data_IF_766908260084
#
_entry.id   IF_766908260084
#
_cell.length_a   1.000
_cell.length_b   1.000
_cell.length_c   1.000
_cell.angle_alpha   90.00
_cell.angle_beta   90.00
_cell.angle_gamma   90.00
#
_symmetry.space_group_name_H-M   'P 1'
#
loop_
_entity.id
_entity.type
_entity.pdbx_description
1 polymer ?
#
# COMPACT_ATOMS: atom_id res chain seq x y z
N UNK A 1 38.61 -23.69 18.63
CA UNK A 1 37.41 -23.59 17.27
C UNK A 1 36.17 -23.24 18.61
N UNK A 2 36.23 -21.82 18.60
CA UNK A 2 34.87 -21.30 19.31
C UNK A 2 33.54 -21.28 18.67
N UNK A 3 33.10 -21.58 18.67
CA UNK A 3 31.82 -21.88 18.23
C UNK A 3 30.48 -20.45 18.80
N UNK A 4 31.16 -19.49 18.31
CA UNK A 4 30.06 -18.32 18.32
C UNK A 4 28.43 -18.46 18.28
N UNK A 5 27.91 -18.61 19.58
CA UNK A 5 26.43 -18.61 19.64
C UNK A 5 25.64 -17.29 19.36
N UNK A 6 25.25 -17.18 18.36
CA UNK A 6 24.16 -16.04 17.83
C UNK A 6 23.09 -16.33 18.95
N UNK A 7 23.17 -15.36 20.00
CA UNK A 7 22.05 -15.22 20.85
C UNK A 7 21.27 -14.00 20.03
N UNK A 8 19.82 -14.28 20.21
CA UNK A 8 18.44 -13.67 19.73
C UNK A 8 18.25 -12.47 20.70
N UNK A 9 17.75 -11.37 19.91
CA UNK A 9 17.82 -10.09 20.61
C UNK A 9 16.31 -10.18 22.00
N UNK A 10 16.69 -9.90 23.44
CA UNK A 10 16.29 -10.21 24.05
C UNK A 10 14.31 -9.67 23.86
N UNK A 11 13.10 -9.77 24.57
CA UNK A 11 11.69 -10.14 23.28
C UNK A 11 11.28 -8.19 23.61
N UNK A 12 12.21 -7.78 24.68
CA UNK A 12 11.95 -6.48 25.37
C UNK A 12 12.29 -5.41 24.30
N UNK A 13 13.23 -5.33 23.87
CA UNK A 13 14.50 -4.43 22.52
C UNK A 13 13.42 -4.78 21.36
N UNK A 14 12.53 -5.77 21.26
CA UNK A 14 11.60 -5.91 19.86
C UNK A 14 10.74 -5.11 19.63
N UNK A 15 10.30 -4.38 21.31
CA UNK A 15 8.47 -3.48 21.17
C UNK A 15 8.91 -1.96 21.03
N UNK A 16 10.18 -1.36 21.28
CA UNK A 16 10.79 -0.18 20.70
C UNK A 16 11.07 0.14 19.45
N UNK A 17 11.16 -0.86 19.01
CA UNK A 17 11.44 -0.52 17.24
C UNK A 17 10.79 -0.70 16.43
N UNK A 18 9.43 -1.53 17.34
CA UNK A 18 8.07 -1.50 16.39
C UNK A 18 7.37 -0.18 16.03
N UNK A 19 7.66 1.41 17.04
CA UNK A 19 6.75 2.16 16.71
C UNK A 19 7.60 3.09 15.76
N UNK A 20 9.37 2.74 15.51
CA UNK A 20 9.84 3.54 14.69
C UNK A 20 9.97 3.15 13.17
N UNK A 21 9.82 2.01 13.01
CA UNK A 21 10.18 1.35 11.96
C UNK A 21 8.94 1.43 11.14
N UNK A 22 7.96 1.53 11.10
CA UNK A 22 6.79 1.41 11.01
C UNK A 22 6.10 2.83 10.06
N UNK A 23 7.05 3.80 10.41
CA UNK A 23 6.73 5.06 9.66
C UNK A 23 6.86 5.03 8.35
N UNK A 24 6.72 4.27 7.45
CA UNK A 24 6.94 3.87 6.01
C UNK A 24 5.47 4.63 5.70
N UNK A 25 4.93 5.30 6.35
CA UNK A 25 3.89 6.19 5.97
C UNK A 25 4.41 7.31 5.80
N UNK A 26 5.21 7.69 6.85
CA UNK A 26 6.33 9.26 6.68
C UNK A 26 7.84 8.88 7.02
N UNK A 27 7.68 7.79 5.31
CA UNK A 27 9.44 8.23 5.17
C UNK A 27 10.28 9.58 5.46
N UNK A 28 9.48 11.01 5.38
CA UNK A 28 9.52 12.00 5.48
C UNK A 28 9.19 13.23 6.80
N UNK A 29 9.77 13.13 7.69
CA UNK A 29 10.25 13.91 9.14
C UNK A 29 9.86 15.44 8.60
N UNK A 30 10.11 15.64 7.80
CA UNK A 30 10.12 16.43 7.04
C UNK A 30 9.94 17.50 5.31
N UNK A 31 8.96 18.37 5.18
CA UNK A 31 9.01 18.42 3.91
C UNK A 31 10.75 18.99 3.04
N UNK A 32 11.41 18.37 3.30
CA UNK A 32 12.78 18.92 2.95
C UNK A 32 13.56 17.63 2.79
N UNK A 33 13.13 16.33 3.71
CA UNK A 33 14.53 15.51 3.75
C UNK A 33 14.00 14.81 2.31
N UNK A 34 12.79 14.66 1.53
CA UNK A 34 12.58 13.66 -0.06
C UNK A 34 11.91 15.55 -0.82
N UNK A 35 12.29 15.59 -2.02
CA UNK A 35 11.39 15.98 -3.03
C UNK A 35 10.14 15.30 -3.24
N UNK A 36 9.07 15.94 -3.11
CA UNK A 36 7.76 15.37 -3.15
C UNK A 36 7.89 15.19 -5.11
N UNK A 37 8.82 16.07 -5.61
CA UNK A 37 8.89 15.99 -7.28
C UNK A 37 9.91 14.28 -7.71
N UNK A 38 10.63 13.69 -6.89
CA UNK A 38 10.78 13.05 -7.18
C UNK A 38 9.77 11.34 -7.19
N UNK A 39 9.15 11.49 -5.98
CA UNK A 39 7.42 10.97 -5.75
C UNK A 39 6.79 11.05 -6.91
N UNK A 40 6.68 12.17 -7.51
CA UNK A 40 6.26 12.32 -8.51
C UNK A 40 6.13 12.08 -9.71
N UNK A 41 7.55 12.24 -9.91
CA UNK A 41 8.10 11.63 -11.08
C UNK A 41 8.03 9.84 -10.66
N UNK A 42 8.36 8.83 -10.00
CA UNK A 42 8.39 7.97 -9.80
C UNK A 42 6.56 7.48 -10.03
N UNK A 43 5.86 7.87 -9.75
CA UNK A 43 4.56 7.52 -9.39
C UNK A 43 4.22 6.99 -10.89
N UNK A 44 4.33 8.19 -11.94
CA UNK A 44 4.23 7.09 -13.47
C UNK A 44 4.82 6.20 -14.03
N UNK A 45 5.63 5.85 -13.02
CA UNK A 45 6.58 4.58 -13.70
C UNK A 45 5.42 3.22 -12.54
N UNK A 46 4.75 3.50 -11.81
CA UNK A 46 4.33 2.41 -11.20
C UNK A 46 2.37 2.56 -11.26
N UNK A 47 2.15 3.05 -12.24
CA UNK A 47 0.66 3.28 -12.38
C UNK A 47 0.37 1.69 -13.18
N UNK A 48 -0.52 0.87 -13.07
CA UNK A 48 -0.91 0.00 -13.62
C UNK A 48 -1.83 0.10 -14.72
N UNK A 49 -1.52 -0.83 -16.02
CA UNK A 49 -2.69 -0.86 -17.15
C UNK A 49 -3.95 -1.28 -16.73
N UNK A 50 -5.09 -0.05 -17.11
CA UNK A 50 -6.73 -0.29 -16.90
C UNK A 50 -7.19 -1.46 -17.22
N UNK A 51 -6.48 -2.16 -18.29
CA UNK A 51 -6.95 -3.78 -18.95
C UNK A 51 -6.68 -4.88 -17.79
N UNK A 52 -5.30 -4.69 -17.18
CA UNK A 52 -5.30 -5.50 -16.32
C UNK A 52 -5.76 -5.51 -14.85
N UNK A 53 -6.05 -4.24 -14.79
CA UNK A 53 -6.81 -3.99 -13.16
C UNK A 53 -8.60 -4.93 -13.75
N UNK A 54 -9.06 -4.74 -14.93
CA UNK A 54 -10.25 -4.90 -15.26
C UNK A 54 -10.43 -7.18 -15.45
N UNK A 55 -9.20 -6.97 -15.03
CA UNK A 55 -8.67 -8.90 -15.80
C UNK A 55 -9.58 -9.74 -14.76
N UNK A 56 -9.73 -10.81 -14.96
CA UNK A 56 -10.79 -11.93 -14.41
C UNK A 56 -9.78 -12.64 -12.86
N UNK A 57 -8.36 -12.53 -13.16
CA UNK A 57 -7.21 -12.85 -12.47
C UNK A 57 -7.05 -11.73 -11.48
N UNK A 58 -6.97 -10.39 -11.19
CA UNK A 58 -7.22 -9.13 -10.68
C UNK A 58 -8.51 -9.52 -9.74
N UNK A 59 -9.80 -9.87 -10.19
CA UNK A 59 -11.17 -10.33 -9.50
C UNK A 59 -10.63 -11.27 -8.15
N UNK A 60 -9.84 -12.48 -8.37
CA UNK A 60 -10.06 -13.31 -8.16
C UNK A 60 -9.11 -13.36 -6.62
N UNK A 61 -7.69 -12.41 -7.26
CA UNK A 61 -6.42 -12.18 -6.81
C UNK A 61 -6.91 -10.95 -5.18
N UNK A 62 -8.14 -10.19 -5.70
CA UNK A 62 -9.06 -8.68 -4.79
C UNK A 62 -9.30 -9.76 -3.67
N UNK A 63 -10.65 -10.45 -3.99
CA UNK A 63 -11.00 -11.95 -3.52
C UNK A 63 -10.49 -12.77 -2.57
N UNK A 64 -9.60 -13.38 -2.58
CA UNK A 64 -8.34 -13.38 -1.84
C UNK A 64 -7.83 -13.15 -1.20
N UNK A 65 -7.00 -11.86 -1.72
CA UNK A 65 -6.69 -11.03 -0.39
C UNK A 65 -7.30 -10.36 0.82
N UNK A 66 -8.67 -9.70 0.10
CA UNK A 66 -10.19 -9.51 1.00
C UNK A 66 -10.41 -10.50 1.61
N UNK A 67 -10.10 -11.95 1.29
CA UNK A 67 -10.57 -12.92 2.62
C UNK A 67 -10.00 -12.94 3.40
N UNK A 68 -8.53 -12.96 3.34
CA UNK A 68 -6.95 -13.45 4.43
C UNK A 68 -7.31 -11.89 4.72
N UNK A 69 -7.26 -10.68 4.63
CA UNK A 69 -7.70 -9.32 5.40
C UNK A 69 -8.39 -9.39 6.86
N UNK A 70 -9.57 -10.18 6.23
CA UNK A 70 -10.82 -9.85 7.35
C UNK A 70 -10.59 -11.22 7.79
N UNK A 71 -9.88 -12.38 7.52
CA UNK A 71 -10.36 -13.74 8.85
C UNK A 71 -9.99 -12.75 10.03
N UNK A 72 -10.53 -12.95 10.73
CA UNK A 72 -10.12 -12.48 11.93
C UNK A 72 -9.06 -13.14 12.74
N UNK A 73 -8.71 -14.44 12.50
CA UNK A 73 -7.20 -15.35 13.13
C UNK A 73 -5.77 -14.90 12.24
N UNK A 74 -6.09 -14.15 11.33
CA UNK A 74 -5.03 -13.99 10.63
C UNK A 74 -4.49 -12.58 10.10
N UNK A 75 -5.38 -11.65 10.74
CA UNK A 75 -5.84 -10.07 10.87
C UNK A 75 -4.18 -9.51 9.95
N UNK A 76 -3.97 -10.05 8.83
CA UNK A 76 -3.16 -8.87 8.05
C UNK A 76 -3.25 -7.49 7.89
N UNK A 77 -2.11 -6.89 8.24
CA UNK A 77 -2.13 -5.61 8.50
C UNK A 77 -2.82 -4.71 7.08
N UNK A 78 -3.39 -4.24 6.97
CA UNK A 78 -4.05 -3.09 6.16
C UNK A 78 -2.85 -3.00 4.94
N UNK A 79 -2.31 -2.20 5.27
CA UNK A 79 -1.17 -1.75 4.58
C UNK A 79 -0.71 -3.37 3.25
N UNK A 80 -0.32 -3.95 4.57
CA UNK A 80 0.42 -5.51 3.63
C UNK A 80 -0.62 -5.28 2.53
N UNK A 81 -2.08 -5.83 2.53
CA UNK A 81 -2.85 -5.93 1.82
C UNK A 81 -3.09 -4.90 0.42
N UNK A 82 -2.99 -3.59 0.89
CA UNK A 82 -2.70 -2.63 0.02
C UNK A 82 -1.30 -2.95 -1.09
N UNK A 83 -0.40 -2.94 -0.54
CA UNK A 83 0.80 -3.18 -0.77
C UNK A 83 0.68 -4.18 -1.82
N UNK A 84 0.02 -5.69 -1.46
CA UNK A 84 -0.14 -7.32 -2.16
C UNK A 84 -1.08 -6.54 -3.52
N UNK A 85 -1.81 -6.08 -3.17
CA UNK A 85 -3.14 -5.85 -4.53
C UNK A 85 -2.00 -4.95 -5.40
N UNK A 86 -1.30 -3.81 -5.04
CA UNK A 86 -0.54 -3.09 -5.92
C UNK A 86 0.65 -3.94 -6.60
N UNK A 87 0.90 -4.83 -6.04
CA UNK A 87 1.98 -5.75 -6.54
C UNK A 87 1.29 -6.74 -7.67
N UNK A 88 0.04 -7.40 -7.57
CA UNK A 88 -0.73 -7.57 -8.26
C UNK A 88 -1.28 -6.78 -9.49
N UNK A 89 -1.82 -5.77 -9.47
CA UNK A 89 -1.45 -5.10 -10.05
C UNK A 89 -0.58 -4.57 -11.37
N UNK A 90 0.35 -4.51 -10.64
CA UNK A 90 1.69 -3.97 -11.46
C UNK A 90 2.22 -5.00 -12.54
N UNK A 91 2.13 -6.92 -11.66
CA UNK A 91 2.15 -7.71 -12.28
C UNK A 91 1.42 -7.98 -13.39
N UNK A 92 0.12 -7.84 -13.05
CA UNK A 92 -0.94 -8.19 -14.75
C UNK A 92 -0.55 -7.06 -15.91
N UNK A 93 -0.04 -5.96 -15.18
CA UNK A 93 0.29 -4.60 -16.10
C UNK A 93 0.89 -5.05 -17.15
N UNK A 94 2.48 -6.19 -16.84
CA UNK A 94 3.67 -6.38 -17.13
C UNK A 94 3.63 -7.62 -18.08
N UNK A 95 2.69 -8.94 -17.54
CA UNK A 95 2.89 -9.96 -17.68
C UNK A 95 1.46 -10.80 -17.82
N UNK A 96 1.28 -11.91 -18.79
CA UNK A 96 0.03 -12.59 -18.23
C UNK A 96 0.22 -13.57 -17.69
N UNK A 97 -0.48 -14.30 -16.62
CA UNK A 97 -0.22 -15.56 -16.21
C UNK A 97 -0.55 -16.51 -17.21
N UNK A 98 -0.13 -17.65 -17.24
CA UNK A 98 -0.35 -18.62 -18.20
C UNK A 98 -1.80 -19.15 -17.88
N UNK A 99 -2.48 -18.90 -17.23
CA UNK A 99 -3.94 -19.09 -17.10
C UNK A 99 -4.59 -18.58 -16.21
N UNK A 100 -5.59 -17.65 -16.42
CA UNK A 100 -6.29 -16.91 -16.09
C UNK A 100 -7.05 -17.53 -14.59
N UNK A 101 -7.37 -18.32 -14.84
CA UNK A 101 -8.00 -19.50 -14.05
C UNK A 101 -7.75 -19.98 -12.43
N UNK A 102 -7.87 -20.44 -11.56
CA UNK A 102 -7.36 -21.08 -10.42
C UNK A 102 -6.78 -22.42 -10.81
N UNK A 103 -5.57 -22.43 -10.31
CA UNK A 103 -4.65 -22.12 -9.03
C UNK A 103 -4.10 -20.59 -9.26
N UNK A 104 -3.67 -20.37 -10.03
CA UNK A 104 -3.03 -19.05 -10.41
C UNK A 104 -3.18 -17.81 -10.28
N UNK A 105 -4.22 -17.44 -9.85
CA UNK A 105 -4.50 -16.23 -9.24
C UNK A 105 -4.42 -15.79 -7.85
N UNK A 106 -4.70 -17.17 -7.43
CA UNK A 106 -4.45 -17.30 -6.54
C UNK A 106 -3.23 -17.38 -5.37
N UNK A 107 -2.03 -18.27 -6.12
CA UNK A 107 -0.62 -18.24 -6.36
C UNK A 107 0.30 -17.02 -6.34
N UNK A 108 -0.28 -16.26 -6.88
CA UNK A 108 -0.20 -14.71 -7.62
C UNK A 108 -0.29 -13.70 -6.37
N UNK A 109 -1.85 -13.80 -5.71
CA UNK A 109 -2.17 -13.31 -4.44
C UNK A 109 -1.54 -13.21 -3.36
N UNK A 110 -1.20 -14.54 -3.21
CA UNK A 110 -0.52 -15.27 -1.73
C UNK A 110 1.24 -14.92 -1.89
N UNK A 111 1.45 -15.46 -3.36
CA UNK A 111 2.78 -14.54 -3.23
C UNK A 111 3.36 -13.05 -3.25
N UNK A 112 2.42 -12.17 -3.87
CA UNK A 112 1.89 -10.85 -3.31
C UNK A 112 2.40 -10.92 -1.92
N UNK A 113 1.29 -10.81 -1.23
CA UNK A 113 1.23 -10.84 0.32
C UNK A 113 2.50 -11.37 0.93
N UNK A 114 2.92 -12.10 0.90
CA UNK A 114 4.24 -13.14 0.95
C UNK A 114 5.08 -11.57 1.33
N UNK A 115 5.66 -11.28 -0.36
CA UNK A 115 6.49 -10.11 -0.68
C UNK A 115 6.15 -8.64 0.20
N UNK A 116 4.62 -8.89 0.40
CA UNK A 116 3.99 -7.45 1.02
C UNK A 116 4.89 -7.30 2.44
N UNK A 117 4.65 -8.80 3.20
CA UNK A 117 4.48 -8.77 4.37
C UNK A 117 6.36 -8.79 4.47
N UNK A 118 6.98 -9.34 3.07
CA UNK A 118 8.07 -8.85 4.29
C UNK A 118 8.91 -7.34 3.84
N UNK A 119 8.03 -6.79 2.68
CA UNK A 119 8.30 -5.16 2.62
C UNK A 119 7.96 -4.35 3.86
N UNK A 120 7.02 -5.38 4.54
CA UNK A 120 6.60 -3.92 5.31
C UNK A 120 7.22 -4.97 7.12
N UNK A 121 8.02 -5.70 7.01
CA UNK A 121 8.80 -6.22 8.07
C UNK A 121 7.82 -6.86 9.16
N UNK A 122 6.67 -7.47 8.39
CA UNK A 122 6.23 -7.89 9.57
C UNK A 122 6.45 -9.69 9.62
N UNK A 123 6.68 -9.73 10.88
CA UNK A 123 7.86 -11.29 11.34
C UNK A 123 6.47 -12.25 11.42
N UNK A 124 5.00 -11.92 12.02
CA UNK A 124 4.36 -13.01 12.14
C UNK A 124 3.89 -13.42 10.90
N UNK A 125 4.04 -13.02 9.93
CA UNK A 125 3.32 -13.34 8.36
C UNK A 125 3.87 -15.18 7.75
N UNK A 126 2.90 -15.59 8.11
CA UNK A 126 2.71 -17.35 7.82
C UNK A 126 2.30 -17.79 6.43
N UNK A 127 2.65 -18.11 5.56
CA UNK A 127 2.10 -18.47 4.76
C UNK A 127 0.99 -19.86 4.71
N UNK A 128 1.40 -20.55 5.42
CA UNK A 128 0.96 -21.85 5.77
C UNK A 128 0.17 -21.78 6.77
N UNK A 129 -0.35 -20.21 7.75
CA UNK A 129 -1.33 -20.02 8.41
C UNK A 129 -2.36 -19.86 7.24
N UNK A 130 -1.81 -18.84 6.28
CA UNK A 130 -2.78 -18.35 5.33
C UNK A 130 -3.84 -19.15 4.26
N UNK A 131 -3.36 -20.51 4.34
CA UNK A 131 -3.62 -21.30 3.52
C UNK A 131 -4.37 -22.24 3.85
N UNK A 132 -4.44 -22.26 5.66
CA UNK A 132 -4.71 -24.10 5.98
C UNK A 132 -6.24 -24.34 5.62
N UNK A 133 -7.25 -23.31 5.93
CA UNK A 133 -8.37 -23.20 5.23
C UNK A 133 -8.69 -23.16 4.20
N UNK A 134 -7.70 -23.75 3.05
CA UNK A 134 -7.80 -24.10 1.34
C UNK A 134 -8.18 -25.35 1.13
N UNK A 135 -8.65 -25.59 0.00
CA UNK A 135 -8.49 -26.58 -0.55
C UNK A 135 -7.25 -27.64 -1.45
N UNK A 136 -6.56 -26.54 -1.26
CA UNK A 136 -5.46 -26.50 -2.23
C UNK A 136 -3.90 -25.61 -1.36
N UNK A 137 -2.84 -26.28 -1.02
CA UNK A 137 -1.87 -25.69 -0.33
C UNK A 137 -1.08 -25.48 -1.48
N UNK A 138 0.03 -24.75 -1.75
CA UNK A 138 1.00 -24.39 -2.67
C UNK A 138 1.92 -24.68 -1.51
N UNK A 139 3.02 -25.24 -2.10
CA UNK A 139 4.17 -25.43 -0.99
C UNK A 139 5.33 -24.60 -1.52
N UNK A 140 6.30 -23.86 0.17
CA UNK A 140 7.15 -22.98 0.14
C UNK A 140 8.18 -22.22 -1.26
N UNK A 141 8.48 -23.63 -1.64
CA UNK A 141 8.90 -23.48 -3.25
C UNK A 141 8.67 -22.82 -4.40
N UNK A 142 6.97 -23.12 -4.54
CA UNK A 142 6.53 -22.54 -5.34
C UNK A 142 6.04 -21.41 -5.52
N UNK A 143 5.89 -21.16 -4.15
CA UNK A 143 5.54 -19.64 -3.62
C UNK A 143 6.55 -18.95 -3.81
N UNK A 144 7.78 -18.83 -3.72
CA UNK A 144 9.43 -18.41 -3.33
C UNK A 144 9.45 -18.40 -5.28
N UNK A 145 9.55 -19.13 -6.02
CA UNK A 145 9.00 -19.35 -7.79
C UNK A 145 8.60 -18.06 -7.97
N UNK A 146 7.40 -18.19 -7.33
CA UNK A 146 6.19 -16.60 -7.80
C UNK A 146 6.90 -15.33 -7.38
N UNK A 147 6.83 -15.74 -6.29
CA UNK A 147 7.75 -14.47 -6.00
C UNK A 147 9.12 -13.49 -7.00
N UNK A 148 9.77 -14.38 -7.02
CA UNK A 148 10.63 -14.19 -8.05
C UNK A 148 10.22 -13.68 -9.50
N UNK A 149 9.17 -14.46 -9.61
CA UNK A 149 8.33 -13.72 -11.37
C UNK A 149 8.04 -12.65 -11.18
N UNK A 150 7.38 -12.38 -9.90
CA UNK A 150 6.38 -10.95 -9.24
C UNK A 150 7.69 -10.29 -9.59
N UNK A 151 8.84 -10.16 -8.73
CA UNK A 151 9.66 -9.23 -8.38
C UNK A 151 10.22 -8.57 -9.83
N UNK A 152 10.69 -9.70 -11.13
CA UNK A 152 11.16 -9.54 -11.96
C UNK A 152 10.12 -8.93 -12.78
N UNK A 153 8.80 -8.80 -12.68
CA UNK A 153 7.95 -7.90 -13.15
C UNK A 153 8.11 -6.81 -12.78
N UNK A 154 8.22 -6.61 -11.67
CA UNK A 154 8.01 -5.24 -10.91
C UNK A 154 9.71 -4.67 -11.10
N UNK A 155 10.70 -5.00 -12.00
CA UNK A 155 12.21 -4.87 -12.03
C UNK A 155 12.61 -4.54 -10.68
N UNK A 156 12.70 -5.31 -9.92
CA UNK A 156 12.92 -5.00 -8.69
C UNK A 156 12.89 -4.41 -7.79
N UNK A 157 11.88 -3.00 -8.33
CA UNK A 157 11.16 -2.01 -7.68
C UNK A 157 10.12 -2.50 -6.70
N UNK A 158 10.40 -3.01 -5.91
CA UNK A 158 9.55 -3.48 -4.74
C UNK A 158 8.92 -2.54 -3.65
N UNK A 159 9.85 -1.11 -3.31
CA UNK A 159 8.74 -0.37 -3.00
C UNK A 159 7.94 0.87 -3.89
N UNK A 160 6.77 0.21 -3.97
CA UNK A 160 6.13 1.20 -4.57
C UNK A 160 5.48 2.75 -4.42
N UNK A 161 5.57 3.28 -5.00
CA UNK A 161 4.81 4.66 -4.67
C UNK A 161 3.34 4.26 -4.35
N UNK A 162 2.73 4.56 -3.31
CA UNK A 162 1.48 4.55 -3.13
C UNK A 162 0.56 6.00 -2.82
N UNK A 163 -0.85 5.77 -2.34
CA UNK A 163 -1.69 6.82 -1.68
C UNK A 163 -0.59 7.65 -0.41
N UNK A 164 -0.57 6.97 -0.05
CA UNK A 164 0.07 6.99 1.12
C UNK A 164 1.34 7.35 1.52
N UNK A 165 2.07 7.43 0.41
CA UNK A 165 3.73 8.31 0.67
C UNK A 165 3.45 9.92 0.46
N UNK A 166 2.11 10.42 -0.14
CA UNK A 166 1.53 11.36 -0.49
C UNK A 166 0.52 12.32 0.77
N UNK A 167 0.16 11.25 2.05
CA UNK A 167 -0.54 12.11 2.79
C UNK A 167 -0.26 13.19 4.12
N UNK A 168 1.10 12.54 3.99
CA UNK A 168 1.78 13.42 5.25
C UNK A 168 2.32 14.96 4.55
N UNK A 169 2.57 14.74 3.57
CA UNK A 169 3.14 15.78 2.55
C UNK A 169 1.95 17.11 2.48
N UNK A 170 0.73 16.62 1.80
CA UNK A 170 -0.53 17.00 1.72
C UNK A 170 -1.18 17.94 3.00
N UNK A 171 -1.18 17.22 4.08
CA UNK A 171 -1.50 17.55 5.65
C UNK A 171 -0.40 18.52 6.15
N UNK A 172 0.95 18.61 5.95
CA UNK A 172 1.90 19.68 5.99
C UNK A 172 1.62 20.58 5.10
N UNK A 173 0.93 20.31 4.37
CA UNK A 173 0.96 22.34 3.10
C UNK A 173 -0.69 22.53 3.54
N UNK A 174 -1.51 21.88 3.92
CA UNK A 174 -2.62 22.62 3.95
C UNK A 174 -2.83 22.70 6.03
N UNK A 175 -1.88 22.58 6.57
CA UNK A 175 -1.52 22.32 8.07
C UNK A 175 0.17 22.53 8.31
N UNK A 176 0.51 23.75 8.03
CA UNK A 176 1.62 23.83 8.25
C UNK A 176 2.01 24.15 10.07
N UNK A 177 3.18 23.25 10.85
CA UNK A 177 3.71 23.80 11.81
C UNK A 177 3.91 25.01 11.98
N UNK A 178 3.54 25.50 13.32
CA UNK A 178 2.75 24.50 14.44
C UNK A 178 1.40 24.32 14.69
N UNK A 179 0.69 24.55 13.67
CA UNK A 179 -0.43 24.53 13.72
C UNK A 179 -1.16 22.83 13.06
N UNK A 180 -1.08 22.40 13.85
CA UNK A 180 -1.61 21.11 13.70
C UNK A 180 -3.03 21.11 14.59
N UNK A 181 -4.23 21.09 14.39
CA UNK A 181 -5.49 21.06 14.62
C UNK A 181 -5.60 20.06 14.96
N UNK A 182 -6.42 19.64 16.55
CA UNK A 182 -6.48 17.95 16.50
C UNK A 182 -7.12 17.18 16.03
N UNK A 183 -7.59 17.87 14.86
CA UNK A 183 -9.06 16.97 13.86
C UNK A 183 -7.69 16.54 12.44
N UNK A 184 -6.30 16.97 12.47
CA UNK A 184 -5.54 16.23 11.62
C UNK A 184 -5.15 14.83 11.54
N UNK A 185 -4.79 14.71 12.66
CA UNK A 185 -5.19 12.80 13.20
C UNK A 185 -6.11 12.07 12.63
N UNK A 186 -7.32 12.51 12.66
CA UNK A 186 -8.86 11.94 12.84
C UNK A 186 -8.63 11.87 10.86
N UNK A 187 -9.00 12.87 10.11
CA UNK A 187 -8.56 13.29 8.81
C UNK A 187 -7.72 12.46 8.20
N UNK A 188 -6.19 12.48 8.83
CA UNK A 188 -6.19 11.04 7.85
C UNK A 188 -5.92 9.88 8.46
N UNK A 189 -6.45 9.51 9.53
CA UNK A 189 -6.90 7.73 9.59
C UNK A 189 -8.34 7.93 8.55
N UNK A 190 -9.34 8.83 8.57
CA UNK A 190 -10.16 8.66 7.93
C UNK A 190 -9.69 8.04 6.43
N UNK A 191 -8.82 8.80 5.85
CA UNK A 191 -8.61 9.52 3.99
C UNK A 191 -7.88 7.52 4.01
N UNK A 192 -6.82 7.14 5.01
CA UNK A 192 -6.28 5.75 5.47
C UNK A 192 -7.40 5.10 4.79
N UNK A 193 -8.50 4.89 5.80
CA UNK A 193 -9.90 3.71 5.72
C UNK A 193 -10.98 4.22 4.03
N UNK A 194 -10.58 5.60 3.70
CA UNK A 194 -11.01 5.77 2.80
C UNK A 194 -10.65 4.80 1.52
N UNK A 195 -9.60 5.34 1.04
CA UNK A 195 -7.93 4.43 0.37
C UNK A 195 -8.34 3.00 0.35
N UNK A 196 -7.92 2.40 1.64
CA UNK A 196 -7.73 0.95 1.78
C UNK A 196 -9.52 0.65 1.42
N UNK A 197 -10.57 1.13 1.34
CA UNK A 197 -12.19 0.95 0.55
C UNK A 197 -12.13 1.36 -0.73
N UNK A 198 -11.59 2.20 -1.24
CA UNK A 198 -11.32 2.06 -2.70
C UNK A 198 -10.55 1.57 -3.57
N UNK A 199 -9.03 1.08 -3.17
CA UNK A 199 -8.53 -0.22 -3.75
C UNK A 199 -9.22 -1.22 -4.55
N UNK A 200 -10.01 -1.68 -4.02
CA UNK A 200 -10.54 -3.03 -5.04
C UNK A 200 -10.97 -2.63 -6.34
N UNK A 201 -11.63 -1.35 -6.09
CA UNK A 201 -12.55 -0.52 -7.55
C UNK A 201 -11.51 -0.65 -8.34
N UNK A 202 -11.99 -0.72 -9.67
CA UNK A 202 -10.90 -1.20 -11.04
C UNK A 202 -11.17 0.26 -11.25
N UNK A 203 -11.73 1.71 -11.67
CA UNK A 203 -11.38 2.69 -12.01
C UNK A 203 -10.14 3.61 -11.03
N UNK A 204 -10.21 3.14 -9.99
CA UNK A 204 -8.25 3.20 -8.81
C UNK A 204 -7.47 3.33 -9.51
N UNK A 205 -7.17 2.65 -10.28
CA UNK A 205 -6.25 1.86 -11.44
C UNK A 205 -6.03 3.28 -12.50
N UNK A 206 -6.94 4.16 -12.71
CA UNK A 206 -6.91 5.09 -13.65
C UNK A 206 -6.35 6.05 -13.17
N UNK A 207 -6.33 6.10 -12.06
CA UNK A 207 -5.87 7.70 -11.65
C UNK A 207 -4.21 7.25 -10.79
N UNK A 208 -3.50 8.45 -10.58
CA UNK A 208 -1.92 8.43 -10.16
C UNK A 208 -2.15 8.05 -8.56
N UNK A 209 -1.96 8.32 -7.58
CA UNK A 209 -1.29 7.57 -6.11
C UNK A 209 -1.92 9.12 -5.95
N UNK A 210 -0.85 10.49 -5.95
CA UNK A 210 -0.85 11.30 -5.76
C UNK A 210 -2.66 12.08 -5.60
N UNK A 211 -3.02 11.58 -6.84
CA UNK A 211 -4.39 12.31 -7.13
C UNK A 211 -5.73 11.40 -5.94
N UNK A 212 -5.19 10.27 -5.86
CA UNK A 212 -6.07 9.45 -5.22
C UNK A 212 -5.63 9.98 -3.43
N UNK A 213 -4.31 10.23 -2.95
CA UNK A 213 -4.38 10.94 -2.02
C UNK A 213 -5.04 12.24 -1.66
N UNK A 214 -4.58 12.78 -2.49
CA UNK A 214 -5.42 14.18 -2.31
C UNK A 214 -6.90 14.07 -2.32
N UNK A 215 -7.63 13.50 -3.09
CA UNK A 215 -8.86 13.16 -3.38
C UNK A 215 -9.62 12.27 -1.44
N UNK A 216 -8.60 11.22 -0.97
CA UNK A 216 -8.81 10.73 -0.14
C UNK A 216 -9.24 11.40 0.92
N UNK A 217 -8.25 12.80 1.30
CA UNK A 217 -8.02 13.94 2.43
C UNK A 217 -9.26 14.54 2.40
N UNK A 218 -9.60 15.27 0.76
CA UNK A 218 -10.60 15.94 0.89
C UNK A 218 -12.29 15.23 1.19
N UNK A 219 -12.22 14.11 0.83
CA UNK A 219 -13.26 13.48 1.02
C UNK A 219 -13.84 13.26 3.02
N UNK A 220 -12.03 13.23 3.17
CA UNK A 220 -11.97 12.70 4.44
C UNK A 220 -12.29 14.21 5.71
N UNK A 221 -11.85 15.18 4.83
CA UNK A 221 -11.68 16.67 5.82
C UNK A 221 -13.01 16.64 5.43
N UNK A 222 -14.07 16.95 4.78
CA UNK A 222 -15.01 17.08 4.45
C UNK A 222 -16.66 16.15 5.41
N UNK A 223 -16.39 15.01 5.53
CA UNK A 223 -16.73 13.94 6.64
C UNK A 223 -16.45 14.59 8.39
N UNK A 224 -14.98 14.91 8.28
CA UNK A 224 -14.56 14.71 9.98
C UNK A 224 -14.42 16.52 10.33
N UNK A 225 -14.18 17.43 9.60
CA UNK A 225 -13.94 18.75 9.94
C UNK A 225 -14.56 19.80 8.86
N UNK A 226 -15.65 19.78 8.35
CA UNK A 226 -16.29 20.35 7.25
C UNK A 226 -16.03 21.82 7.18
N UNK A 227 -15.89 22.42 8.24
CA UNK A 227 -15.72 24.14 8.51
C UNK A 227 -13.93 24.09 8.08
N UNK A 228 -13.41 23.28 7.95
CA UNK A 228 -11.85 23.49 7.76
C UNK A 228 -11.78 23.09 5.86
N UNK A 229 -12.69 22.77 5.49
CA UNK A 229 -12.59 22.18 3.88
C UNK A 229 -12.37 23.34 3.28
N UNK A 230 -13.14 24.75 3.03
CA UNK A 230 -12.40 25.22 1.86
C UNK A 230 -10.89 25.59 2.44
N UNK A 231 -10.33 25.83 3.65
CA UNK A 231 -8.97 26.46 4.12
C UNK A 231 -7.59 24.86 3.35
N UNK A 232 -8.43 23.70 2.87
CA UNK A 232 -7.79 22.40 2.76
C UNK A 232 -7.67 22.56 1.34
N UNK A 233 -8.84 22.27 0.38
CA UNK A 233 -9.44 22.84 -0.44
C UNK A 233 -8.21 24.06 -1.18
N UNK A 234 -8.27 25.26 -0.42
CA UNK A 234 -7.11 25.99 -0.92
C UNK A 234 -5.37 25.82 -0.72
N UNK A 235 -5.44 25.18 0.34
CA UNK A 235 -3.91 24.61 0.26
C UNK A 235 -3.35 23.42 -0.95
N UNK A 236 -4.36 22.55 -1.09
CA UNK A 236 -4.34 21.40 -1.87
C UNK A 236 -4.39 22.11 -3.86
N UNK A 237 -4.79 23.20 -3.75
CA UNK A 237 -5.06 23.78 -4.77
C UNK A 237 -3.76 24.97 -5.53
N UNK A 238 -3.23 25.81 -4.21
CA UNK A 238 -2.12 26.04 -4.15
C UNK A 238 -0.94 25.57 -4.40
N UNK A 239 -0.50 24.02 -3.94
CA UNK A 239 -0.28 23.32 -3.94
C UNK A 239 0.95 23.17 -5.65
N UNK A 240 2.26 23.79 -5.57
CA UNK A 240 2.79 24.02 -6.77
C UNK A 240 2.72 22.42 -8.12
N UNK A 241 2.90 21.19 -7.01
CA UNK A 241 2.88 19.82 -7.81
C UNK A 241 1.29 19.24 -8.19
N UNK A 242 0.16 20.31 -7.63
CA UNK A 242 -0.75 19.78 -7.91
C UNK A 242 -1.39 20.02 -9.14
N UNK A 243 -0.67 20.90 -9.78
CA UNK A 243 -1.63 21.64 -11.37
C UNK A 243 -2.00 20.79 -12.37
N UNK A 244 -1.32 19.39 -12.58
CA UNK A 244 -1.87 18.44 -13.50
C UNK A 244 -2.54 17.51 -12.76
N UNK A 245 -3.15 17.87 -11.29
CA UNK A 245 -4.23 16.92 -11.31
C UNK A 245 -5.67 17.61 -11.64
N UNK A 246 -6.15 16.65 -12.59
CA UNK A 246 -7.66 16.88 -12.91
C UNK A 246 -8.59 16.57 -11.55
N UNK A 247 -8.33 17.52 -10.46
CA UNK A 247 -9.35 16.99 -8.99
C UNK A 247 -10.89 16.57 -9.65
N UNK A 248 -10.86 15.11 -9.77
CA UNK A 248 -12.34 14.29 -10.05
C UNK A 248 -12.98 15.12 -8.48
N UNK A 249 -13.87 16.02 -8.23
CA UNK A 249 -14.79 16.58 -7.08
C UNK A 249 -15.85 16.09 -7.33
#
# INVERSE_FOLDING_TARGET
MATEEWALPDEEDAAYDYEFEFDLENPFTSPADEPIASLLDAEAHHAPSVSAAASAARRDAVAFISKVRFSGELAVHPRVAYLALNYVDRFLSKRQLACEQQPWPRLLALSCLSLAAKMQRVATFSIDHIQRDEDFMFDAATVRRMERWVLGALEWRARSVTPFAFLSFFLSVCYPPPQHPPQVAAIKARAVDLLLRAQPEVKMAEFSPSVVAASALLAAAREVAAANLPAFQAGVAACPFVNSVSMIL
#
